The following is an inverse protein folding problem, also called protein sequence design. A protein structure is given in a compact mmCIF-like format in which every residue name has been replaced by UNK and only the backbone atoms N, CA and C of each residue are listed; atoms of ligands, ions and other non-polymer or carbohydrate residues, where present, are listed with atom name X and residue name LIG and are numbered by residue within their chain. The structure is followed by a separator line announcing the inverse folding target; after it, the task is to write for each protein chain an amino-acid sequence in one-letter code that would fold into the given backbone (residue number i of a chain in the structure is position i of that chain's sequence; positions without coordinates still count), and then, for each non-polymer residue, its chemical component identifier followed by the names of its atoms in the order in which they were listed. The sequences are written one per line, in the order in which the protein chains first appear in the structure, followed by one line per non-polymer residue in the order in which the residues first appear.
data_IF_359849136497
#
_entry.id   IF_359849136497
#
_cell.length_a   1.000
_cell.length_b   1.000
_cell.length_c   1.000
_cell.angle_alpha   90.00
_cell.angle_beta   90.00
_cell.angle_gamma   90.00
#
_symmetry.space_group_name_H-M   'P 1'
#
loop_
_entity.id
_entity.type
_entity.pdbx_description
1 polymer ?
#
# COMPACT_ATOMS: atom_id res chain seq x y z
N UNK A 1 3.04 -10.95 -17.80
CA UNK A 1 2.99 -9.90 -16.92
C UNK A 1 3.47 -8.67 -17.03
N UNK A 2 2.86 -7.68 -17.05
CA UNK A 2 4.08 -6.58 -16.97
C UNK A 2 4.86 -6.04 -15.54
N UNK A 3 6.15 -6.62 -15.64
CA UNK A 3 6.62 -6.53 -14.65
C UNK A 3 6.75 -5.41 -14.09
N UNK A 4 6.92 -4.58 -14.87
CA UNK A 4 7.11 -2.85 -14.79
C UNK A 4 5.87 -2.12 -13.73
N UNK A 5 4.72 -2.54 -14.51
CA UNK A 5 3.68 -2.05 -13.32
C UNK A 5 3.34 -2.63 -12.34
N UNK A 6 3.66 -3.81 -12.47
CA UNK A 6 3.16 -4.68 -10.98
C UNK A 6 4.35 -4.06 -10.05
N UNK A 7 5.51 -3.52 -10.18
CA UNK A 7 6.94 -3.27 -9.63
C UNK A 7 6.09 -2.20 -9.37
N UNK A 8 5.66 -1.04 -10.03
CA UNK A 8 5.45 0.33 -9.28
C UNK A 8 4.10 0.26 -8.34
N UNK A 9 3.12 -0.86 -8.74
CA UNK A 9 2.01 -1.20 -7.85
C UNK A 9 2.39 -2.08 -6.17
N UNK A 10 3.10 -2.66 -6.15
CA UNK A 10 4.31 -3.11 -4.86
C UNK A 10 4.75 -2.34 -4.42
N UNK A 11 5.86 -1.47 -4.81
CA UNK A 11 6.44 -0.26 -4.40
C UNK A 11 5.61 0.82 -3.74
N UNK A 12 4.43 1.16 -4.19
CA UNK A 12 4.04 1.93 -4.01
C UNK A 12 2.82 1.31 -2.82
N UNK A 13 2.26 0.29 -2.68
CA UNK A 13 1.82 -0.56 -1.56
C UNK A 13 2.54 -0.41 -0.44
N UNK A 14 4.05 -0.84 -0.68
CA UNK A 14 4.90 -1.02 0.47
C UNK A 14 5.09 0.43 1.22
N UNK A 15 5.21 1.06 -0.04
CA UNK A 15 5.65 2.93 0.67
C UNK A 15 4.43 3.38 1.51
N UNK A 16 3.33 3.16 1.30
CA UNK A 16 2.21 4.15 2.21
C UNK A 16 2.33 3.04 3.13
N UNK A 17 2.55 1.34 2.90
CA UNK A 17 2.48 1.09 4.23
C UNK A 17 3.27 1.16 5.52
N UNK A 18 4.31 1.32 4.95
CA UNK A 18 5.73 1.28 5.80
C UNK A 18 6.34 2.75 5.81
N UNK A 19 5.89 3.95 5.07
CA UNK A 19 6.60 4.73 5.11
C UNK A 19 7.67 5.14 5.06
N UNK A 20 8.92 4.60 4.48
CA UNK A 20 9.66 4.19 4.05
C UNK A 20 10.13 4.00 2.85
N UNK A 21 10.94 4.75 2.30
CA UNK A 21 11.08 4.87 0.84
C UNK A 21 11.96 3.63 1.01
N UNK A 22 13.37 3.97 1.48
CA UNK A 22 14.34 2.99 1.60
C UNK A 22 14.06 1.47 1.98
N UNK A 23 13.10 1.36 3.21
CA UNK A 23 12.56 0.09 3.57
C UNK A 23 11.71 -1.07 2.41
N UNK A 24 10.42 0.51 1.90
CA UNK A 24 9.56 0.25 0.69
C UNK A 24 10.67 -0.97 -0.61
N UNK A 25 11.83 -0.08 -0.85
CA UNK A 25 12.30 -0.58 -1.93
C UNK A 25 13.04 -2.00 -1.62
N UNK A 26 13.55 -2.25 -0.48
CA UNK A 26 13.63 -3.61 0.00
C UNK A 26 12.61 -4.98 0.00
N UNK A 27 11.29 -4.24 0.44
CA UNK A 27 10.32 -4.88 0.17
C UNK A 27 10.08 -5.68 -0.51
N UNK A 28 9.87 -3.99 -1.49
CA UNK A 28 9.10 -4.93 -3.18
C UNK A 28 10.53 -5.81 -3.81
N UNK A 29 11.58 -5.40 -3.37
CA UNK A 29 12.82 -6.15 -4.18
C UNK A 29 12.78 -7.83 -3.39
N UNK A 30 12.49 -7.96 -2.58
CA UNK A 30 12.39 -8.99 -1.59
C UNK A 30 10.68 -10.03 -1.97
N UNK A 31 9.98 -8.82 -2.83
CA UNK A 31 8.99 -9.67 -3.11
C UNK A 31 9.01 -10.17 -3.99
N UNK A 32 9.50 -9.41 -4.85
CA UNK A 32 9.67 -10.06 -6.22
C UNK A 32 10.70 -11.77 -6.34
N UNK A 33 11.76 -11.37 -5.61
CA UNK A 33 12.28 -12.55 -5.29
C UNK A 33 12.10 -13.51 -5.06
N UNK A 34 10.88 -13.39 -4.20
CA UNK A 34 9.89 -14.71 -3.47
C UNK A 34 9.01 -15.33 -4.25
N UNK A 35 8.92 -14.28 -5.21
CA UNK A 35 7.63 -14.42 -6.06
C UNK A 35 8.17 -15.74 -7.11
N UNK A 36 9.35 -15.01 -7.62
CA UNK A 36 9.59 -15.33 -8.83
C UNK A 36 10.48 -17.11 -8.22
N UNK A 37 10.97 -17.31 -7.47
CA UNK A 37 11.16 -18.79 -6.77
C UNK A 37 10.34 -19.28 -6.29
N UNK A 38 8.84 -18.84 -6.45
CA UNK A 38 7.35 -19.72 -5.93
C UNK A 38 7.06 -20.55 -7.14
N UNK A 39 5.93 -21.46 -7.04
CA UNK A 39 5.39 -21.94 -8.11
C UNK A 39 4.71 -21.42 -8.35
N UNK A 40 3.91 -19.94 -7.51
CA UNK A 40 2.75 -19.36 -8.46
C UNK A 40 3.29 -18.61 -9.88
N UNK A 41 4.43 -17.87 -9.72
CA UNK A 41 4.64 -17.13 -10.75
C UNK A 41 4.34 -17.95 -12.65
N UNK A 42 3.68 -19.06 -12.46
CA UNK A 42 3.26 -19.43 -13.60
C UNK A 42 1.54 -19.62 -13.48
N UNK A 43 1.57 -19.22 -12.76
CA UNK A 43 -0.10 -18.93 -12.16
C UNK A 43 -0.96 -17.37 -12.77
N UNK A 44 -1.77 -17.66 -13.26
CA UNK A 44 -2.65 -16.42 -14.16
C UNK A 44 -2.94 -15.35 -13.26
N UNK A 45 -2.89 -15.56 -11.97
CA UNK A 45 -3.15 -14.67 -10.84
C UNK A 45 -1.89 -13.65 -9.90
N UNK A 46 -1.28 -13.30 -10.73
CA UNK A 46 0.19 -13.18 -10.27
C UNK A 46 0.32 -11.57 -9.83
N UNK A 47 -0.70 -10.95 -9.36
CA UNK A 47 -1.07 -9.59 -8.72
C UNK A 47 -1.19 -9.78 -7.08
N UNK A 48 -2.06 -11.17 -7.09
CA UNK A 48 -2.43 -11.70 -5.90
C UNK A 48 -2.18 -12.26 -4.67
N UNK A 49 -0.86 -12.85 -5.82
CA UNK A 49 0.27 -13.20 -5.28
C UNK A 49 1.33 -12.71 -4.48
N UNK A 50 1.80 -11.50 -5.03
CA UNK A 50 2.75 -10.66 -5.14
C UNK A 50 2.33 -9.52 -3.75
N UNK A 51 0.96 -9.30 -3.75
CA UNK A 51 0.10 -8.69 -2.70
C UNK A 51 0.58 -9.43 -1.26
N UNK A 52 -0.22 -10.45 -1.46
CA UNK A 52 0.29 -11.35 -0.80
C UNK A 52 1.29 -11.45 0.27
N UNK A 53 2.74 -11.71 -0.52
CA UNK A 53 3.73 -11.77 -0.04
C UNK A 53 3.93 -10.27 0.46
N UNK A 54 4.36 -9.28 0.00
CA UNK A 54 4.39 -8.34 -0.07
C UNK A 54 3.58 -7.99 1.64
N UNK A 55 2.63 -8.19 1.76
CA UNK A 55 1.51 -7.85 2.92
C UNK A 55 2.17 -8.55 4.04
N UNK A 56 2.95 -9.37 3.77
CA UNK A 56 3.80 -10.81 5.38
C UNK A 56 4.96 -10.05 5.48
N UNK A 57 5.40 -9.85 4.78
CA UNK A 57 6.41 -8.67 4.29
C UNK A 57 6.80 -7.56 5.13
N UNK A 58 5.69 -6.70 5.04
CA UNK A 58 5.66 -5.07 5.67
C UNK A 58 4.81 -5.77 7.43
N UNK A 59 4.37 -6.73 7.61
CA UNK A 59 3.85 -6.87 8.83
C UNK A 59 5.19 -7.26 9.55
N UNK A 60 5.68 -8.06 8.79
CA UNK A 60 7.21 -8.73 9.83
C UNK A 60 8.10 -7.50 9.61
N UNK A 61 8.29 -6.40 8.67
CA UNK A 61 9.11 -5.34 8.80
C UNK A 61 8.44 -4.59 9.70
N UNK A 62 7.14 -4.23 9.91
CA UNK A 62 6.15 -3.15 11.09
C UNK A 62 7.04 -3.44 12.88
N UNK A 63 6.65 -5.52 12.98
CA UNK A 63 7.07 -5.92 14.48
C UNK A 63 8.35 -5.87 14.53
N UNK A 64 9.82 -6.08 13.84
CA UNK A 64 11.04 -5.96 13.75
C UNK A 64 11.70 -4.30 14.20
N UNK A 65 10.84 -3.59 13.64
CA UNK A 65 10.93 -1.89 13.56
C UNK A 65 10.09 -0.95 13.91
N UNK A 66 9.06 -1.44 14.71
CA UNK A 66 8.30 -0.89 15.74
C UNK A 66 8.74 -0.05 16.81
N UNK A 67 10.38 0.02 16.99
CA UNK A 67 10.79 0.80 18.32
C UNK A 67 11.42 2.12 17.16
N UNK A 68 12.06 2.15 15.97
CA UNK A 68 12.22 2.61 15.23
C UNK A 68 11.40 3.96 14.53
N UNK A 69 12.12 5.43 14.87
CA UNK A 69 10.73 6.07 14.24
C UNK A 69 10.22 5.92 13.04
N UNK A 70 9.32 6.39 12.23
CA UNK A 70 9.16 6.43 10.99
C UNK A 70 10.00 7.53 10.11
N UNK A 71 10.81 7.37 9.59
CA UNK A 71 11.55 8.24 8.20
C UNK A 71 10.64 9.34 7.89
N UNK A 72 10.89 10.66 8.14
CA UNK A 72 9.81 11.78 7.75
C UNK A 72 10.56 12.24 6.07
N UNK A 73 11.88 11.10 6.23
CA UNK A 73 12.49 11.80 4.91
C UNK A 73 11.85 11.52 3.73
N UNK A 74 11.05 12.45 3.23
CA UNK A 74 10.33 12.36 1.28
C UNK A 74 11.47 12.65 0.65
N UNK A 75 11.83 11.63 -0.35
CA UNK A 75 12.54 11.87 -0.87
C UNK A 75 12.04 12.34 -2.22
N UNK A 76 12.76 13.35 -2.63
CA UNK A 76 12.45 14.27 -4.46
C UNK A 76 12.84 13.36 -5.13
N UNK A 77 13.37 12.41 -5.09
CA UNK A 77 13.89 11.60 -6.64
C UNK A 77 12.68 10.86 -7.43
N UNK A 78 12.34 11.33 -8.06
CA UNK A 78 11.89 10.63 -9.46
C UNK A 78 10.02 11.39 -8.86
N UNK A 79 9.94 12.44 -7.99
CA UNK A 79 8.19 13.15 -7.80
C UNK A 79 8.87 14.40 -8.69
N UNK A 80 7.80 15.17 -9.12
CA UNK A 80 7.65 16.06 -9.78
C UNK A 80 7.76 17.13 -8.54
N UNK A 81 8.09 18.48 -8.64
CA UNK A 81 8.12 19.29 -7.63
C UNK A 81 6.28 19.62 -6.98
N UNK A 82 5.27 19.46 -7.82
CA UNK A 82 4.27 19.77 -7.87
C UNK A 82 3.02 18.84 -7.00
N UNK A 83 3.20 17.80 -7.09
CA UNK A 83 3.23 16.30 -6.44
C UNK A 83 3.39 16.46 -5.42
N UNK A 84 4.65 16.62 -4.40
CA UNK A 84 5.26 16.96 -3.33
C UNK A 84 4.21 16.90 -2.48
N UNK A 85 3.52 18.14 -2.33
CA UNK A 85 2.59 18.44 -1.09
C UNK A 85 1.61 17.35 -1.30
N UNK A 86 1.10 17.49 -2.55
CA UNK A 86 0.04 15.86 -2.39
C UNK A 86 0.34 14.41 -1.90
N UNK A 87 1.50 14.38 -2.14
CA UNK A 87 2.25 13.14 -1.46
C UNK A 87 2.20 13.06 0.01
N UNK A 88 2.89 14.54 0.30
CA UNK A 88 2.82 14.54 2.02
C UNK A 88 1.60 14.25 2.28
N UNK A 89 0.43 14.71 1.74
CA UNK A 89 -0.57 14.81 2.89
C UNK A 89 -1.53 13.66 2.81
N UNK A 90 -1.30 12.74 1.51
CA UNK A 90 -2.19 12.03 1.57
C UNK A 90 -1.20 10.84 2.12
N UNK A 91 0.38 10.85 2.37
CA UNK A 91 0.87 10.29 3.30
C UNK A 91 -0.03 10.31 4.76
N UNK A 92 -0.03 11.74 5.14
CA UNK A 92 0.23 11.98 6.56
C UNK A 92 -1.13 11.18 6.69
N UNK A 93 -2.22 11.47 5.96
CA UNK A 93 -3.68 10.81 6.08
C UNK A 93 -3.55 9.66 6.20
N UNK A 94 -2.86 8.85 5.70
CA UNK A 94 -3.06 7.35 5.30
C UNK A 94 -2.32 6.49 7.07
N UNK A 95 -1.23 7.38 7.38
CA UNK A 95 -0.78 7.24 8.10
C UNK A 95 -1.96 6.77 9.91
N UNK A 96 -2.28 7.87 9.86
CA UNK A 96 -3.28 8.39 10.91
C UNK A 96 -4.79 7.12 10.47
N UNK A 97 -4.88 6.24 9.46
CA UNK A 97 -6.13 5.29 8.99
C UNK A 97 -5.47 4.35 9.87
N UNK A 98 -6.14 3.27 10.51
CA UNK A 98 -5.86 2.18 10.78
C UNK A 98 -4.97 1.12 9.74
N UNK A 99 -4.42 0.01 9.75
CA UNK A 99 -3.67 -0.34 9.07
C UNK A 99 -4.45 -1.30 7.77
N UNK A 100 -5.73 -1.94 8.01
CA UNK A 100 -6.78 -2.26 7.50
C UNK A 100 -7.29 -1.20 6.70
N UNK A 101 -7.74 0.26 7.17
CA UNK A 101 -8.20 1.00 6.00
C UNK A 101 -7.55 1.04 5.29
N UNK A 102 -5.79 1.55 5.57
CA UNK A 102 -5.02 2.63 4.53
C UNK A 102 -5.10 1.41 3.78
N UNK A 103 -4.32 -0.33 3.95
CA UNK A 103 -4.23 -0.88 3.00
C UNK A 103 -5.67 -1.44 1.82
N UNK A 104 -6.47 -1.03 2.39
CA UNK A 104 -7.51 -1.20 1.57
C UNK A 104 -7.48 0.09 0.47
N UNK A 105 -7.65 1.19 0.65
CA UNK A 105 -7.17 2.11 0.12
C UNK A 105 -6.07 2.29 -0.74
N UNK A 106 -5.04 1.78 -0.63
CA UNK A 106 -4.35 1.54 -1.15
C UNK A 106 -4.53 0.67 -2.42
N UNK A 107 -4.66 -0.30 -2.65
CA UNK A 107 -5.38 -1.43 -3.38
C UNK A 107 -6.07 -0.53 -4.06
N UNK A 108 -7.09 -0.28 -3.46
CA UNK A 108 -8.53 0.23 -4.58
C UNK A 108 -8.36 1.45 -5.00
N UNK A 109 -8.00 2.49 -4.74
CA UNK A 109 -8.01 3.86 -5.14
C UNK A 109 -6.41 4.07 -5.66
N UNK A 110 -5.51 3.36 -5.02
CA UNK A 110 -4.26 4.06 -5.80
C UNK A 110 -3.69 3.37 -6.78
N UNK A 111 -4.00 2.06 -6.42
CA UNK A 111 -3.36 1.37 -7.26
C UNK A 111 -4.33 0.35 -8.64
N UNK A 112 -6.08 0.87 -8.27
CA UNK A 112 -6.93 0.18 -9.41
C UNK A 112 -7.30 -1.28 -9.27
N UNK A 113 -7.16 -2.10 -8.22
CA UNK A 113 -6.99 -3.31 -8.06
C UNK A 113 -8.72 -3.15 -8.05
N UNK A 114 -8.98 -4.73 -8.90
CA UNK A 114 -10.85 -5.05 -8.84
C UNK A 114 -11.43 -5.39 -7.32
N UNK A 115 -12.24 -5.52 -7.46
CA UNK A 115 -12.98 -6.10 -5.59
C UNK A 115 -12.54 -7.50 -5.39
N UNK A 116 -12.33 -8.40 -6.76
CA UNK A 116 -12.25 -9.83 -6.70
C UNK A 116 -10.58 -9.41 -6.16
N UNK A 117 -9.91 -9.55 -6.66
CA UNK A 117 -8.57 -9.25 -6.25
C UNK A 117 -8.22 -8.74 -5.16
N UNK A 118 -8.86 -8.12 -4.30
CA UNK A 118 -8.41 -7.24 -3.17
C UNK A 118 -9.18 -8.42 -2.08
N UNK A 119 -10.08 -9.41 -2.26
CA UNK A 119 -11.27 -10.19 -1.64
C UNK A 119 -10.18 -11.26 -1.35
N UNK A 120 -9.60 -11.87 -2.52
CA UNK A 120 -8.03 -12.70 -2.45
C UNK A 120 -7.45 -12.44 -1.45
N UNK A 121 -6.20 -11.18 -1.86
CA UNK A 121 -5.57 -10.88 -1.00
C UNK A 121 -5.97 -10.62 -0.03
N UNK A 122 -7.15 -10.24 1.20
CA UNK A 122 -7.54 -9.92 2.47
C UNK A 122 -8.22 -11.13 3.30
N UNK A 123 -8.84 -11.87 2.25
CA UNK A 123 -9.78 -13.07 2.79
C UNK A 123 -11.09 -12.63 3.13
N UNK A 124 -11.57 -11.10 2.84
CA UNK A 124 -12.66 -10.51 2.95
C UNK A 124 -13.86 -11.42 2.07
N UNK A 125 -15.32 -11.61 2.19
CA UNK A 125 -16.25 -11.28 1.59
C UNK A 125 -16.36 -10.58 0.20
N UNK A 126 -16.80 -10.59 -0.81
CA UNK A 126 -17.22 -9.18 -1.69
C UNK A 126 -18.22 -8.16 -0.49
N UNK A 127 -19.22 -8.80 -0.19
CA UNK A 127 -20.36 -8.17 0.76
C UNK A 127 -19.18 -7.28 1.96
N UNK A 128 -18.96 -8.31 2.89
CA UNK A 128 -17.64 -7.16 3.86
C UNK A 128 -16.52 -6.35 3.36
N UNK A 129 -16.21 -6.16 1.96
CA UNK A 129 -15.34 -5.30 1.30
C UNK A 129 -15.63 -4.12 0.81
N UNK A 130 -17.13 -4.17 0.06
CA UNK A 130 -18.23 -3.21 0.11
C UNK A 130 -18.01 -2.40 1.19
N UNK A 131 -18.47 -2.73 2.53
CA UNK A 131 -18.74 -2.24 3.65
C UNK A 131 -17.47 -1.75 4.06
N UNK A 132 -16.37 -2.04 4.52
CA UNK A 132 -14.91 -1.85 4.80
C UNK A 132 -14.55 -0.63 4.41
N UNK A 133 -14.68 -0.94 2.66
CA UNK A 133 -14.03 -0.08 1.50
C UNK A 133 -14.93 1.38 1.89
N UNK A 134 -15.82 1.63 2.01
CA UNK A 134 -16.90 2.84 2.35
C UNK A 134 -16.69 3.00 3.67
N UNK A 135 -16.35 2.32 4.71
CA UNK A 135 -15.53 2.86 5.84
C UNK A 135 -14.71 3.57 5.85
N UNK A 136 -13.62 3.02 5.22
CA UNK A 136 -11.83 3.73 4.85
C UNK A 136 -12.13 4.96 4.02
N UNK A 137 -12.94 4.74 2.96
CA UNK A 137 -13.06 6.12 1.99
C UNK A 137 -13.50 7.30 3.29
N UNK A 138 -14.73 7.12 4.14
CA UNK A 138 -15.11 8.12 4.94
C UNK A 138 -14.04 8.28 6.11
N UNK A 139 -13.63 7.45 6.54
CA UNK A 139 -12.32 7.97 7.26
C UNK A 139 -11.19 9.10 6.68
N UNK A 140 -10.56 8.57 5.68
CA UNK A 140 -9.77 9.05 5.02
C UNK A 140 -10.44 10.57 4.80
N UNK A 141 -11.46 11.05 3.76
CA UNK A 141 -12.01 11.90 3.91
C UNK A 141 -12.19 12.67 5.25
N UNK A 142 -12.94 12.57 6.04
CA UNK A 142 -12.47 13.23 7.49
C UNK A 142 -10.88 13.75 7.53
N UNK A 143 -10.50 12.96 7.55
CA UNK A 143 -8.84 13.40 7.65
C UNK A 143 -8.58 14.39 6.63
N UNK A 144 -8.55 14.02 5.70
CA UNK A 144 -8.23 15.36 4.64
C UNK A 144 -9.06 16.56 4.89
N UNK A 145 -10.40 16.64 4.83
CA UNK A 145 -11.16 17.85 5.04
C UNK A 145 -10.55 18.49 6.56
N UNK A 146 -10.73 17.80 7.75
CA UNK A 146 -10.22 18.30 8.77
C UNK A 146 -8.84 18.90 8.90
N UNK A 147 -7.73 17.95 8.02
CA UNK A 147 -6.53 18.62 7.89
C UNK A 147 -5.74 19.00 7.09
N UNK A 148 -6.29 19.06 5.77
CA UNK A 148 -5.77 19.81 4.76
C UNK A 148 -6.03 21.13 4.43
N UNK A 149 -7.58 21.55 4.57
CA UNK A 149 -8.18 22.74 4.54
C UNK A 149 -8.57 23.75 5.42
N UNK A 150 -7.73 23.74 6.75
CA UNK A 150 -7.72 24.26 7.76
C UNK A 150 -8.81 24.41 8.40
N UNK A 151 -9.88 23.92 8.30
CA UNK A 151 -11.34 24.14 8.32
C UNK A 151 -11.85 24.00 10.23
#
# INVERSE_FOLDING_TARGET
MDIEEYYDKIYRFCYYKVQSKELAEDLTQETFLRFFDSEYKEQGMCIRYLYTIARNLCIEAYRKNKWDELSDDISDEGIEADNIVDIVFVRQALSKLSDEDRELLIMRYMNGETISDICEVTGSSRFALYRKLKKAKKEFEKLVEGGFFGE
#
